data_IF_229707973213
#
_entry.id   IF_229707973213
#
_cell.length_a   1.000
_cell.length_b   1.000
_cell.length_c   1.000
_cell.angle_alpha   90.00
_cell.angle_beta   90.00
_cell.angle_gamma   90.00
#
_symmetry.space_group_name_H-M   'P 1'
#
loop_
_entity.id
_entity.type
_entity.pdbx_description
1 polymer ?
#
# COMPACT_ATOMS: atom_id res chain seq x y z
N UNK A 1 53.26 79.92 118.06
CA UNK A 1 53.25 78.82 118.35
C UNK A 1 53.32 77.96 117.02
N UNK A 2 54.13 77.44 116.36
CA UNK A 2 54.36 76.56 115.09
C UNK A 2 54.96 75.41 116.27
N UNK A 3 54.62 74.34 116.05
CA UNK A 3 54.86 72.73 116.21
C UNK A 3 55.42 72.80 115.25
N UNK A 4 56.76 72.67 115.27
CA UNK A 4 57.60 71.41 114.44
C UNK A 4 57.33 70.19 114.91
N UNK A 5 56.40 69.38 113.86
CA UNK A 5 56.25 68.19 114.01
C UNK A 5 57.53 67.22 113.24
N UNK A 6 57.90 66.43 114.37
CA UNK A 6 59.17 65.76 114.84
C UNK A 6 59.40 65.00 113.43
N UNK A 7 60.51 64.62 112.48
CA UNK A 7 60.79 63.98 111.29
C UNK A 7 60.18 62.59 111.15
N UNK A 8 60.09 62.12 112.36
CA UNK A 8 59.46 60.91 112.63
C UNK A 8 58.17 60.83 113.02
N UNK A 9 57.27 61.38 113.06
CA UNK A 9 55.84 61.84 113.12
C UNK A 9 55.49 61.79 111.19
N UNK A 10 56.12 62.61 110.38
CA UNK A 10 55.78 62.77 109.59
C UNK A 10 55.67 61.65 108.38
N UNK A 11 57.14 60.38 108.59
CA UNK A 11 57.63 59.23 107.96
C UNK A 11 56.08 58.53 108.34
N UNK A 12 55.54 58.03 109.78
CA UNK A 12 54.34 57.71 110.21
C UNK A 12 53.39 58.30 109.72
N UNK A 13 53.04 59.58 109.66
CA UNK A 13 51.62 59.78 108.76
C UNK A 13 51.70 59.43 107.61
N UNK A 14 53.41 59.78 106.68
CA UNK A 14 53.23 58.92 105.06
C UNK A 14 53.14 57.37 104.90
N UNK A 15 53.63 56.74 105.97
CA UNK A 15 53.17 55.39 105.72
C UNK A 15 52.32 54.76 106.25
N UNK A 16 51.39 55.68 107.07
CA UNK A 16 49.99 55.25 107.25
C UNK A 16 49.08 55.54 106.33
N UNK A 17 49.44 56.86 105.35
CA UNK A 17 48.80 56.86 104.23
C UNK A 17 48.99 55.87 102.92
N UNK A 18 50.77 55.61 103.10
CA UNK A 18 50.77 54.53 102.04
C UNK A 18 50.35 53.27 102.49
N UNK A 19 49.84 52.71 103.77
CA UNK A 19 48.98 51.55 104.25
C UNK A 19 47.83 51.33 104.08
N UNK A 20 46.91 52.61 103.87
CA UNK A 20 45.87 52.96 103.83
C UNK A 20 45.48 52.60 102.08
N UNK A 21 46.39 53.45 101.28
CA UNK A 21 46.59 53.00 100.48
C UNK A 21 46.35 52.01 99.35
N UNK A 22 47.72 51.06 99.75
CA UNK A 22 47.80 50.01 100.02
C UNK A 22 47.02 48.94 99.87
N UNK A 23 46.02 48.86 101.31
CA UNK A 23 44.93 47.97 101.26
C UNK A 23 43.73 48.18 100.75
N UNK A 24 43.79 49.57 100.12
CA UNK A 24 42.72 49.54 99.41
C UNK A 24 42.72 48.90 98.01
N UNK A 25 44.05 49.22 97.54
CA UNK A 25 44.52 47.97 96.29
C UNK A 25 44.56 47.01 96.54
N UNK A 26 44.57 46.74 97.54
CA UNK A 26 44.85 44.79 97.98
C UNK A 26 43.54 44.18 97.96
N UNK A 27 42.62 44.67 98.58
CA UNK A 27 41.70 44.87 99.18
C UNK A 27 40.26 44.54 97.42
N UNK A 28 41.14 45.14 96.43
CA UNK A 28 40.46 45.38 94.95
C UNK A 28 40.96 44.20 94.26
N UNK A 29 42.16 43.68 94.44
CA UNK A 29 42.71 42.87 93.44
C UNK A 29 42.24 41.78 93.28
N UNK A 30 41.68 40.89 94.73
CA UNK A 30 40.61 39.88 94.33
C UNK A 30 39.71 39.90 93.26
N UNK A 31 39.07 41.11 93.31
CA UNK A 31 37.84 41.44 92.12
C UNK A 31 38.65 41.42 90.81
N UNK A 32 39.49 42.40 90.96
CA UNK A 32 40.17 42.33 89.66
C UNK A 32 40.60 41.51 89.19
N UNK A 33 41.08 40.37 89.44
CA UNK A 33 41.76 38.98 89.30
C UNK A 33 40.27 37.82 88.91
N UNK A 34 38.88 37.87 89.61
CA UNK A 34 37.98 37.54 89.09
C UNK A 34 36.85 38.59 87.68
N UNK A 35 37.56 39.15 87.73
CA UNK A 35 36.75 39.97 86.38
C UNK A 35 37.84 39.45 85.03
N UNK A 36 39.14 39.64 85.49
CA UNK A 36 39.96 39.16 83.89
C UNK A 36 40.05 37.83 84.07
N UNK A 37 39.71 36.86 85.08
CA UNK A 37 39.30 35.80 84.34
C UNK A 37 38.17 35.24 83.64
N UNK A 38 37.27 35.74 84.60
CA UNK A 38 35.81 36.35 83.99
C UNK A 38 35.49 36.46 82.20
N UNK A 39 36.46 37.40 81.91
CA UNK A 39 36.93 37.96 80.64
C UNK A 39 37.49 36.74 80.03
N UNK A 40 38.61 36.07 80.39
CA UNK A 40 39.60 35.34 79.53
C UNK A 40 38.54 33.96 79.63
N UNK A 41 37.39 33.64 80.63
CA UNK A 41 36.67 32.68 80.02
C UNK A 41 35.44 33.30 78.40
N UNK A 42 34.77 34.37 79.35
CA UNK A 42 34.50 34.22 77.93
C UNK A 42 34.81 34.98 76.44
N UNK A 43 36.09 35.66 76.66
CA UNK A 43 36.60 35.60 75.16
C UNK A 43 36.69 33.99 74.65
N UNK A 44 37.03 32.48 75.28
CA UNK A 44 36.85 31.42 75.19
C UNK A 44 36.05 31.06 74.53
N UNK A 45 34.88 31.23 75.34
CA UNK A 45 33.30 30.91 74.95
C UNK A 45 33.12 31.23 73.34
N UNK A 46 32.97 33.02 73.59
CA UNK A 46 32.82 33.67 71.97
C UNK A 46 33.81 32.98 70.95
N UNK A 47 34.87 33.02 71.54
CA UNK A 47 35.77 32.58 70.19
C UNK A 47 35.39 30.78 69.87
N UNK A 48 35.12 29.90 70.95
CA UNK A 48 34.41 28.88 70.44
C UNK A 48 33.14 28.79 69.80
N UNK A 49 32.11 29.54 69.99
CA UNK A 49 30.99 29.78 69.57
C UNK A 49 30.75 30.45 68.20
N UNK A 50 31.61 31.22 67.96
CA UNK A 50 32.15 31.86 66.43
C UNK A 50 32.82 30.69 65.49
N UNK A 51 33.69 29.78 66.04
CA UNK A 51 33.94 28.56 65.06
C UNK A 51 32.93 27.62 64.80
N UNK A 52 32.20 27.15 65.82
CA UNK A 52 31.48 26.60 65.97
C UNK A 52 30.22 27.11 64.61
N UNK A 53 29.56 28.13 64.68
CA UNK A 53 28.77 28.89 63.85
C UNK A 53 29.64 29.05 62.13
N UNK A 54 30.74 29.31 62.44
CA UNK A 54 31.66 29.35 60.91
C UNK A 54 31.30 27.92 60.29
N UNK A 55 32.00 26.70 61.28
CA UNK A 55 31.75 25.74 60.91
C UNK A 55 30.63 24.82 60.45
N UNK A 56 29.27 25.27 61.19
CA UNK A 56 27.96 25.14 60.77
C UNK A 56 27.62 25.47 59.29
N UNK A 57 28.25 27.22 59.13
CA UNK A 57 27.34 27.30 57.82
C UNK A 57 28.47 26.52 56.86
N UNK A 58 29.59 26.55 56.85
CA UNK A 58 30.90 25.62 56.13
C UNK A 58 30.40 24.03 55.47
N UNK A 59 29.62 23.18 56.95
CA UNK A 59 29.39 22.26 56.51
C UNK A 59 27.86 22.44 56.04
N UNK A 60 27.17 23.11 56.14
CA UNK A 60 25.35 23.44 55.19
C UNK A 60 25.78 23.78 54.40
N UNK A 61 26.84 24.49 53.28
CA UNK A 61 27.13 24.90 51.77
C UNK A 61 27.71 23.81 51.29
N UNK A 62 28.99 23.12 52.09
CA UNK A 62 29.40 22.10 51.20
C UNK A 62 28.37 20.53 51.03
N UNK A 63 27.37 20.44 52.17
CA UNK A 63 26.48 19.54 52.30
C UNK A 63 25.16 19.97 50.53
N UNK A 64 25.26 20.98 50.35
CA UNK A 64 24.21 21.86 49.48
C UNK A 64 24.94 21.39 48.19
N UNK A 65 26.02 21.88 48.51
CA UNK A 65 27.24 21.46 46.63
C UNK A 65 27.19 19.72 46.39
N UNK A 66 27.59 19.36 47.49
CA UNK A 66 27.67 17.49 47.23
C UNK A 66 26.54 16.70 46.91
N UNK A 67 25.28 17.88 47.85
CA UNK A 67 23.49 16.99 47.36
C UNK A 67 23.68 17.46 45.62
N UNK A 68 23.90 18.09 44.95
CA UNK A 68 24.11 18.75 43.72
C UNK A 68 24.91 18.05 43.14
N UNK A 69 25.53 17.51 43.02
CA UNK A 69 27.18 16.70 42.40
C UNK A 69 26.25 15.34 42.04
N UNK A 70 26.22 15.10 43.63
CA UNK A 70 25.33 13.42 44.17
C UNK A 70 24.42 13.12 42.94
N UNK A 71 23.18 13.98 42.49
CA UNK A 71 22.21 13.93 41.51
C UNK A 71 22.35 14.22 40.29
N UNK A 72 23.36 14.78 39.97
CA UNK A 72 23.71 15.35 38.44
C UNK A 72 24.21 13.85 38.01
N UNK A 73 24.57 13.12 38.45
CA UNK A 73 24.50 11.48 37.60
C UNK A 73 23.45 10.71 37.37
N UNK A 74 22.18 10.80 38.26
CA UNK A 74 21.01 9.97 38.14
C UNK A 74 20.08 11.05 37.35
N UNK A 75 20.30 12.31 37.12
CA UNK A 75 19.50 13.01 36.72
C UNK A 75 19.82 12.78 35.17
N UNK A 76 21.06 12.98 34.80
CA UNK A 76 21.74 12.97 33.63
C UNK A 76 21.81 11.26 33.03
N UNK A 77 21.41 10.38 33.46
CA UNK A 77 21.27 8.63 33.39
C UNK A 77 19.56 8.97 32.58
N UNK A 78 19.08 9.22 33.82
CA UNK A 78 17.35 9.15 33.45
C UNK A 78 16.81 10.60 31.85
N UNK A 79 17.29 11.16 31.48
CA UNK A 79 17.23 11.92 30.85
C UNK A 79 17.76 11.14 29.35
N UNK A 80 18.71 10.64 29.82
CA UNK A 80 19.28 9.62 28.50
C UNK A 80 18.84 8.60 28.05
N UNK A 81 18.16 8.04 28.88
CA UNK A 81 17.12 7.42 28.90
C UNK A 81 16.00 7.70 28.50
N UNK A 82 15.06 8.71 29.08
CA UNK A 82 14.04 9.26 28.46
C UNK A 82 14.29 9.44 26.64
N UNK A 83 15.11 10.12 26.65
CA UNK A 83 15.95 10.27 25.20
C UNK A 83 16.02 9.11 24.25
N UNK A 84 16.27 7.71 24.65
CA UNK A 84 16.41 6.83 23.91
C UNK A 84 15.24 6.39 23.52
N UNK A 85 14.13 6.09 24.94
CA UNK A 85 12.91 5.90 24.57
C UNK A 85 11.97 7.07 23.25
N UNK A 86 12.26 8.17 23.26
CA UNK A 86 11.56 8.92 22.70
C UNK A 86 11.90 8.64 21.33
N UNK A 87 13.60 8.79 20.98
CA UNK A 87 13.95 8.52 19.39
C UNK A 87 13.09 6.82 18.89
N UNK A 88 13.70 5.45 20.00
CA UNK A 88 12.62 4.71 19.56
C UNK A 88 11.10 5.12 19.45
N UNK A 89 10.67 5.39 19.87
CA UNK A 89 9.44 5.96 19.66
C UNK A 89 9.43 6.61 17.82
N UNK A 90 10.18 7.67 17.39
CA UNK A 90 10.03 8.67 16.52
C UNK A 90 10.45 7.26 15.57
N UNK A 91 11.59 6.32 15.61
CA UNK A 91 12.09 5.60 14.51
C UNK A 91 10.68 4.65 14.24
N UNK A 92 10.28 4.08 15.44
CA UNK A 92 8.69 3.39 15.30
C UNK A 92 8.12 4.04 14.23
N UNK A 93 7.36 5.65 14.73
CA UNK A 93 6.41 6.18 13.86
C UNK A 93 7.09 6.19 12.43
N UNK A 94 8.08 6.72 12.13
CA UNK A 94 8.54 6.90 11.07
C UNK A 94 8.85 5.56 9.71
N UNK A 95 8.86 4.49 10.63
CA UNK A 95 8.79 3.23 10.01
C UNK A 95 7.15 3.38 9.52
N UNK A 96 6.47 3.34 10.57
CA UNK A 96 4.93 3.19 10.14
C UNK A 96 4.54 4.06 9.42
N UNK A 97 5.19 5.13 9.16
CA UNK A 97 4.76 6.19 7.88
C UNK A 97 4.85 5.20 6.77
N UNK A 98 6.88 5.05 6.43
CA UNK A 98 7.41 4.58 5.16
C UNK A 98 6.26 3.31 4.46
N UNK A 99 5.83 2.50 5.99
CA UNK A 99 5.05 1.33 5.62
C UNK A 99 3.78 1.80 4.87
N UNK A 100 3.03 2.50 5.38
CA UNK A 100 1.56 2.90 5.27
C UNK A 100 2.12 3.93 3.72
N UNK A 101 2.76 4.74 3.31
CA UNK A 101 3.41 5.04 1.93
C UNK A 101 3.67 3.92 0.70
N UNK A 102 4.00 2.90 1.30
CA UNK A 102 4.43 2.24 0.81
C UNK A 102 3.19 0.87 0.16
N UNK A 103 2.28 1.35 1.37
CA UNK A 103 1.13 0.17 0.86
C UNK A 103 -0.43 0.98 0.22
N UNK A 104 0.02 2.61 0.42
CA UNK A 104 -1.11 3.19 -0.64
C UNK A 104 -0.19 3.53 -1.76
N UNK A 105 0.78 3.42 -2.03
CA UNK A 105 1.78 3.49 -3.57
C UNK A 105 1.27 1.84 -4.14
N UNK A 106 1.68 0.98 -3.09
CA UNK A 106 0.83 -0.18 -3.96
C UNK A 106 -0.64 -0.53 -4.64
N UNK A 107 -1.52 0.00 -3.25
CA UNK A 107 -3.19 0.40 -3.71
C UNK A 107 -3.69 0.70 -4.84
N UNK A 108 -2.45 2.18 -5.27
CA UNK A 108 -2.72 3.38 -6.14
C UNK A 108 -1.72 2.70 -7.62
N UNK A 109 -1.29 1.66 -7.56
CA UNK A 109 -0.71 0.87 -8.64
C UNK A 109 -1.67 0.35 -8.74
N UNK A 110 -2.52 -0.83 -7.89
CA UNK A 110 -3.61 -2.14 -8.25
C UNK A 110 -4.98 -0.98 -8.80
N UNK A 111 -5.24 0.16 -8.17
CA UNK A 111 -6.35 0.46 -8.86
C UNK A 111 -6.37 1.20 -10.17
N UNK A 112 -5.06 2.16 -10.48
CA UNK A 112 -4.94 2.15 -12.02
C UNK A 112 -4.54 1.30 -12.89
N UNK A 113 -4.46 -0.10 -12.49
CA UNK A 113 -4.31 -1.29 -13.06
C UNK A 113 -6.15 -2.13 -13.39
N UNK A 114 -6.55 -1.99 -12.35
CA UNK A 114 -8.22 -2.17 -12.07
C UNK A 114 -8.97 -0.96 -13.16
N UNK A 115 -8.86 0.17 -13.01
CA UNK A 115 -9.27 1.11 -14.24
C UNK A 115 -9.00 1.02 -15.00
N UNK A 116 -7.67 0.43 -15.56
CA UNK A 116 -7.44 0.48 -16.93
C UNK A 116 -8.31 -0.67 -17.59
N UNK A 117 -7.91 -1.66 -16.94
CA UNK A 117 -8.39 -3.09 -16.95
C UNK A 117 -10.54 -3.24 -17.36
N UNK A 118 -10.83 -2.06 -16.10
CA UNK A 118 -12.46 -1.65 -16.40
C UNK A 118 -12.63 -0.88 -17.71
N UNK A 119 -11.53 0.21 -18.24
CA UNK A 119 -11.72 0.96 -19.69
C UNK A 119 -11.72 -0.24 -20.75
N UNK A 120 -10.62 -1.24 -20.86
CA UNK A 120 -10.75 -1.89 -21.77
C UNK A 120 -12.03 -2.88 -21.57
N UNK A 121 -12.31 -3.24 -20.64
CA UNK A 121 -14.02 -4.12 -20.14
C UNK A 121 -14.63 -2.99 -21.36
N UNK A 122 -15.19 -1.73 -20.73
CA UNK A 122 -16.24 -1.26 -21.26
C UNK A 122 -15.85 -0.56 -22.42
N UNK A 123 -14.25 -0.48 -23.26
CA UNK A 123 -14.40 -0.58 -24.78
C UNK A 123 -14.69 -2.01 -25.13
N UNK A 124 -14.90 -2.50 -24.66
CA UNK A 124 -15.01 -4.01 -25.54
C UNK A 124 -16.86 -3.75 -25.18
N UNK A 125 -17.38 -3.52 -24.60
CA UNK A 125 -18.74 -3.46 -23.89
C UNK A 125 -19.52 -2.61 -25.22
N UNK A 126 -18.99 -0.51 -25.22
CA UNK A 126 -19.12 -0.44 -26.33
C UNK A 126 -18.95 -0.64 -27.89
N UNK A 127 -18.04 -1.86 -27.78
CA UNK A 127 -17.65 -2.54 -29.37
C UNK A 127 -18.74 -3.13 -29.65
N UNK A 128 -19.27 -4.32 -28.80
CA UNK A 128 -20.23 -4.66 -29.01
C UNK A 128 -21.71 -4.72 -28.86
N UNK A 129 -21.91 -3.53 -28.04
CA UNK A 129 -23.28 -2.94 -28.22
C UNK A 129 -23.36 -1.58 -29.61
N UNK A 130 -22.26 -1.32 -30.11
CA UNK A 130 -22.11 -1.19 -31.54
C UNK A 130 -22.47 -1.59 -32.20
N UNK A 131 -22.30 -2.98 -32.21
CA UNK A 131 -22.27 -4.23 -33.37
C UNK A 131 -23.77 -4.45 -32.96
N UNK A 132 -24.45 -4.86 -31.99
CA UNK A 132 -25.72 -4.98 -31.49
C UNK A 132 -26.63 -3.81 -32.33
N UNK A 133 -26.54 -2.67 -32.55
CA UNK A 133 -27.22 -1.12 -32.81
C UNK A 133 -26.67 -1.60 -34.29
N UNK A 134 -25.76 -1.72 -34.83
CA UNK A 134 -25.46 -2.19 -36.70
C UNK A 134 -26.29 -3.38 -36.63
N UNK A 135 -26.56 -4.68 -35.70
CA UNK A 135 -27.05 -5.44 -36.30
C UNK A 135 -28.68 -5.29 -35.84
N UNK A 136 -29.39 -4.58 -35.17
CA UNK A 136 -30.92 -3.81 -34.84
C UNK A 136 -31.03 -3.07 -36.02
N UNK A 137 -29.95 -2.29 -36.74
CA UNK A 137 -30.56 -1.23 -38.33
C UNK A 137 -30.78 -2.53 -38.80
N UNK A 138 -29.79 -3.57 -39.12
CA UNK A 138 -29.86 -4.26 -40.35
C UNK A 138 -31.34 -5.48 -39.87
N UNK A 139 -31.24 -5.37 -38.56
CA UNK A 139 -33.08 -6.72 -38.28
C UNK A 139 -33.64 -6.28 -38.68
N UNK A 140 -34.09 -4.31 -38.13
CA UNK A 140 -34.65 -3.21 -38.66
C UNK A 140 -35.43 -3.05 -40.12
N UNK A 141 -34.18 -3.38 -41.33
CA UNK A 141 -34.06 -3.29 -42.12
C UNK A 141 -34.61 -4.17 -43.21
N UNK A 142 -34.30 -5.32 -42.87
CA UNK A 142 -34.50 -6.53 -43.47
C UNK A 142 -36.05 -7.15 -42.66
N UNK A 143 -36.66 -6.88 -41.70
CA UNK A 143 -38.08 -6.46 -40.94
C UNK A 143 -39.01 -5.39 -41.87
N UNK A 144 -37.99 -4.06 -42.89
CA UNK A 144 -38.66 -3.21 -43.08
C UNK A 144 -38.29 -3.65 -44.83
N UNK A 145 -38.13 -4.69 -45.03
CA UNK A 145 -38.07 -4.67 -46.66
C UNK A 145 -38.57 -6.26 -46.72
N UNK A 146 -39.26 -6.58 -45.77
CA UNK A 146 -40.21 -7.90 -46.21
C UNK A 146 -41.66 -7.85 -44.95
N UNK A 147 -42.15 -7.25 -44.04
CA UNK A 147 -42.84 -6.63 -43.65
C UNK A 147 -43.84 -4.89 -44.33
N UNK A 148 -44.34 -5.06 -45.46
CA UNK A 148 -45.52 -4.15 -45.27
C UNK A 148 -46.34 -4.44 -44.28
N UNK A 149 -46.84 -3.62 -43.45
CA UNK A 149 -47.92 -3.37 -42.90
C UNK A 149 -48.89 -3.76 -43.40
N UNK A 150 -49.73 -5.03 -43.41
CA UNK A 150 -51.21 -5.43 -43.60
C UNK A 150 -51.90 -5.03 -43.17
N UNK A 151 -53.40 -4.00 -43.20
CA UNK A 151 -54.24 -3.62 -42.37
C UNK A 151 -54.64 -4.74 -41.75
N UNK A 152 -54.30 -5.18 -40.52
CA UNK A 152 -55.22 -5.71 -39.93
C UNK A 152 -54.70 -6.74 -38.62
N UNK A 153 -54.41 -5.98 -37.94
CA UNK A 153 -54.83 -6.77 -36.27
C UNK A 153 -54.54 -5.49 -35.24
N UNK A 154 -55.20 -4.99 -35.08
CA UNK A 154 -55.47 -3.84 -33.33
C UNK A 154 -55.60 -5.44 -32.42
N UNK A 155 -54.92 -5.21 -31.77
CA UNK A 155 -55.18 -6.44 -29.90
C UNK A 155 -57.00 -6.20 -29.89
N UNK A 156 -57.34 -6.92 -29.81
CA UNK A 156 -59.01 -6.75 -28.83
C UNK A 156 -58.28 -6.59 -27.71
N UNK A 157 -58.28 -5.46 -27.13
CA UNK A 157 -58.34 -4.85 -26.24
C UNK A 157 -59.64 -5.24 -25.21
N UNK A 158 -59.70 -5.81 -23.99
CA UNK A 158 -60.37 -6.06 -23.47
C UNK A 158 -61.47 -4.92 -23.19
N UNK A 159 -62.42 -4.82 -23.08
CA UNK A 159 -63.57 -3.33 -23.11
C UNK A 159 -62.99 -2.73 -21.27
N UNK A 160 -62.04 -2.44 -20.77
CA UNK A 160 -61.97 -1.56 -19.61
C UNK A 160 -60.27 -1.16 -19.48
N UNK A 161 -60.02 -0.33 -20.48
CA UNK A 161 -58.94 1.03 -20.27
C UNK A 161 -59.20 2.59 -19.62
N UNK A 162 -58.96 2.89 -18.44
CA UNK A 162 -59.44 4.46 -18.48
C UNK A 162 -58.95 5.17 -19.46
N UNK A 163 -59.87 6.11 -19.72
CA UNK A 163 -59.57 6.90 -20.75
C UNK A 163 -58.39 7.93 -20.67
N UNK A 164 -58.06 7.69 -19.31
CA UNK A 164 -56.78 8.70 -19.05
C UNK A 164 -55.24 7.65 -19.64
N UNK A 165 -55.39 6.61 -19.29
CA UNK A 165 -54.76 5.60 -19.55
C UNK A 165 -54.21 5.01 -21.12
N UNK A 166 -55.19 5.46 -21.17
CA UNK A 166 -55.03 5.43 -23.44
C UNK A 166 -53.97 6.81 -24.11
N UNK A 167 -54.42 7.99 -23.30
CA UNK A 167 -53.85 8.93 -23.96
C UNK A 167 -52.48 9.40 -23.25
N UNK A 168 -52.44 8.77 -22.33
CA UNK A 168 -50.62 8.27 -21.68
C UNK A 168 -50.02 7.54 -22.45
N UNK A 169 -50.57 6.67 -23.18
CA UNK A 169 -50.21 5.44 -23.81
C UNK A 169 -49.78 6.25 -25.34
N UNK A 170 -50.40 6.96 -25.77
CA UNK A 170 -50.59 7.73 -27.07
C UNK A 170 -49.91 8.71 -27.22
N UNK A 171 -49.51 9.53 -26.06
CA UNK A 171 -47.88 10.49 -25.85
C UNK A 171 -47.26 9.68 -25.74
N UNK A 172 -46.52 8.50 -24.67
CA UNK A 172 -45.72 7.55 -24.54
C UNK A 172 -45.13 7.18 -25.82
N UNK A 173 -46.42 6.71 -26.56
CA UNK A 173 -45.86 6.35 -28.58
C UNK A 173 -45.28 7.26 -29.41
N UNK A 174 -45.77 8.66 -29.42
CA UNK A 174 -45.68 9.40 -30.36
C UNK A 174 -44.02 10.63 -29.45
N UNK A 175 -44.13 10.57 -28.16
CA UNK A 175 -42.63 10.53 -27.73
C UNK A 175 -41.58 9.43 -28.20
N UNK A 176 -41.41 8.25 -28.28
CA UNK A 176 -40.92 7.29 -28.95
C UNK A 176 -40.85 7.22 -30.26
N UNK A 177 -41.75 7.43 -31.21
CA UNK A 177 -41.54 7.97 -32.13
C UNK A 177 -40.61 8.94 -32.78
N UNK A 178 -40.36 10.57 -32.11
CA UNK A 178 -39.72 11.32 -32.25
C UNK A 178 -38.51 11.09 -31.89
N UNK A 179 -38.28 10.34 -30.58
CA UNK A 179 -36.93 10.00 -30.36
C UNK A 179 -36.30 9.11 -31.43
N UNK A 180 -36.86 7.99 -31.51
CA UNK A 180 -36.39 7.08 -33.06
C UNK A 180 -36.27 8.28 -33.89
N UNK A 181 -37.01 8.70 -34.12
CA UNK A 181 -36.88 10.01 -35.61
C UNK A 181 -35.58 10.69 -35.47
N UNK A 182 -35.24 11.23 -33.91
CA UNK A 182 -34.18 12.07 -33.82
C UNK A 182 -32.87 10.94 -33.92
N UNK A 183 -32.94 10.49 -33.88
CA UNK A 183 -32.07 9.29 -33.38
C UNK A 183 -31.58 8.84 -34.80
N UNK A 184 -32.18 8.34 -35.71
CA UNK A 184 -31.94 7.88 -36.92
C UNK A 184 -31.45 9.00 -37.95
N UNK A 185 -31.78 10.42 -37.54
CA UNK A 185 -31.83 11.74 -38.16
C UNK A 185 -29.91 11.78 -37.70
N UNK A 186 -29.69 11.44 -36.59
CA UNK A 186 -28.63 11.69 -36.03
C UNK A 186 -27.45 10.53 -36.85
N UNK A 187 -27.52 9.44 -36.75
CA UNK A 187 -27.29 8.22 -37.78
C UNK A 187 -26.94 8.62 -38.93
N UNK A 188 -27.77 9.10 -39.53
CA UNK A 188 -27.71 9.47 -40.91
C UNK A 188 -27.09 10.65 -41.47
N UNK A 189 -26.74 11.43 -40.33
CA UNK A 189 -25.52 12.76 -40.15
C UNK A 189 -24.37 12.02 -40.44
N UNK A 190 -23.91 11.21 -39.44
CA UNK A 190 -22.79 10.09 -38.98
C UNK A 190 -22.42 9.39 -39.95
N UNK A 191 -23.24 9.00 -40.90
CA UNK A 191 -23.03 7.78 -41.70
C UNK A 191 -22.50 8.86 -43.03
N UNK A 192 -23.64 9.78 -43.56
CA UNK A 192 -22.90 10.95 -44.59
C UNK A 192 -21.81 11.53 -44.51
N UNK A 193 -20.99 11.61 -43.25
CA UNK A 193 -19.95 12.11 -43.05
C UNK A 193 -18.26 11.34 -43.26
N UNK A 194 -19.17 10.19 -42.78
CA UNK A 194 -18.21 8.91 -42.69
C UNK A 194 -17.57 8.85 -44.55
N UNK A 195 -18.84 8.57 -45.42
CA UNK A 195 -19.06 8.61 -46.68
C UNK A 195 -18.07 9.44 -47.26
N UNK A 196 -18.09 10.86 -46.60
CA UNK A 196 -17.29 11.85 -47.32
C UNK A 196 -15.97 11.73 -46.79
N UNK A 197 -15.50 11.19 -45.82
CA UNK A 197 -14.23 11.12 -45.20
C UNK A 197 -13.37 9.63 -45.80
N UNK A 198 -14.19 8.93 -45.92
CA UNK A 198 -13.31 7.82 -47.07
C UNK A 198 -13.35 8.17 -48.39
N UNK A 199 -14.22 9.30 -49.03
CA UNK A 199 -13.86 9.56 -50.20
C UNK A 199 -13.02 11.15 -50.38
N UNK A 200 -12.39 11.51 -49.29
CA UNK A 200 -11.26 12.62 -49.06
C UNK A 200 -10.18 11.82 -48.93
N UNK A 201 -10.01 10.44 -48.94
CA UNK A 201 -8.94 9.93 -48.15
C UNK A 201 -8.43 8.97 -49.61
N UNK A 202 -9.22 9.10 -50.59
CA UNK A 202 -9.07 8.21 -52.17
C UNK A 202 -8.49 9.22 -53.18
N UNK A 203 -8.16 10.84 -52.43
CA UNK A 203 -7.47 11.84 -53.54
C UNK A 203 -6.56 12.29 -52.89
N UNK A 204 -5.05 11.63 -52.59
CA UNK A 204 -4.01 11.97 -53.00
C UNK A 204 -3.32 13.13 -51.96
N UNK A 205 -1.96 11.91 -51.12
CA UNK A 205 -0.62 12.89 -51.35
C UNK A 205 0.00 11.34 -50.95
N UNK A 206 1.23 10.90 -51.13
CA UNK A 206 2.09 9.98 -50.30
C UNK A 206 2.84 10.53 -49.24
N UNK A 207 2.71 10.45 -47.96
CA UNK A 207 4.18 10.91 -47.13
C UNK A 207 4.41 9.97 -46.06
N UNK A 208 5.82 9.21 -46.51
CA UNK A 208 6.38 8.50 -45.75
C UNK A 208 6.45 9.18 -44.62
N UNK A 209 5.92 8.31 -43.75
CA UNK A 209 6.74 8.52 -42.21
C UNK A 209 6.56 6.93 -41.19
N UNK A 210 7.76 6.57 -40.17
CA UNK A 210 7.44 5.31 -40.09
C UNK A 210 6.85 5.36 -38.86
N UNK A 211 6.16 4.10 -38.20
CA UNK A 211 6.24 3.73 -37.37
C UNK A 211 4.63 3.80 -36.58
N UNK A 212 3.43 3.44 -37.04
CA UNK A 212 2.53 2.35 -36.17
C UNK A 212 1.88 1.29 -36.57
N UNK A 213 1.92 0.16 -36.07
CA UNK A 213 1.78 -0.78 -36.15
C UNK A 213 -0.01 -0.89 -36.44
N UNK A 214 -0.47 -0.59 -37.33
CA UNK A 214 -2.04 -0.85 -37.63
C UNK A 214 -2.49 -2.23 -37.18
N UNK A 215 -3.06 -2.20 -36.92
CA UNK A 215 -3.93 -3.75 -36.08
C UNK A 215 -4.63 -4.07 -37.75
N UNK A 216 -4.21 -5.00 -38.08
CA UNK A 216 -4.34 -6.13 -38.82
C UNK A 216 -5.92 -6.04 -38.96
N UNK A 217 -6.67 -5.71 -40.33
CA UNK A 217 -7.35 -5.78 -41.19
C UNK A 217 -8.32 -7.34 -40.24
N UNK A 218 -9.43 -6.89 -39.50
CA UNK A 218 -10.19 -8.36 -39.21
C UNK A 218 -11.36 -8.01 -39.98
N UNK A 219 -11.31 -9.21 -40.87
CA UNK A 219 -12.63 -9.15 -41.77
C UNK A 219 -13.90 -9.71 -40.65
N UNK A 220 -14.68 -8.56 -40.68
CA UNK A 220 -15.66 -8.31 -39.80
C UNK A 220 -17.39 -9.71 -40.72
N UNK A 221 -16.58 -10.28 -41.78
CA UNK A 221 -18.01 -11.04 -42.47
C UNK A 221 -18.03 -12.02 -42.27
N UNK A 222 -16.95 -12.70 -41.74
CA UNK A 222 -16.88 -14.13 -41.55
C UNK A 222 -16.12 -14.41 -39.79
N UNK A 223 -17.39 -14.66 -38.31
CA UNK A 223 -17.15 -15.05 -37.59
C UNK A 223 -16.23 -15.92 -37.65
N UNK A 224 -15.78 -16.79 -38.22
CA UNK A 224 -14.89 -17.66 -38.58
C UNK A 224 -13.72 -17.84 -37.47
N UNK A 225 -13.27 -17.84 -36.14
CA UNK A 225 -11.95 -17.49 -35.48
C UNK A 225 -11.00 -18.65 -36.07
N UNK A 226 -11.01 -18.90 -37.27
CA UNK A 226 -10.41 -19.82 -38.08
C UNK A 226 -9.92 -19.33 -39.07
N UNK A 227 -8.62 -19.34 -39.29
CA UNK A 227 -8.06 -18.60 -40.70
C UNK A 227 -8.08 -19.94 -41.48
N UNK A 228 -8.31 -19.03 -42.82
CA UNK A 228 -8.80 -20.33 -44.06
C UNK A 228 -7.32 -20.97 -44.58
N UNK A 229 -5.97 -20.40 -43.92
CA UNK A 229 -4.53 -21.02 -44.47
C UNK A 229 -4.23 -21.74 -43.10
N UNK A 230 -4.64 -22.86 -43.50
CA UNK A 230 -4.03 -23.91 -42.10
C UNK A 230 -2.09 -24.04 -42.26
N UNK A 231 -1.41 -22.89 -41.09
CA UNK A 231 -0.40 -23.68 -41.04
C UNK A 231 0.01 -23.88 -39.48
N UNK A 232 -0.72 -24.09 -38.59
CA UNK A 232 -0.49 -24.91 -37.36
C UNK A 232 -0.41 -26.64 -37.45
N UNK A 233 0.81 -26.90 -37.77
CA UNK A 233 1.35 -28.01 -37.61
C UNK A 233 1.32 -28.77 -36.53
N UNK A 234 1.31 -30.32 -35.89
CA UNK A 234 1.33 -31.11 -34.68
C UNK A 234 3.38 -30.41 -34.23
N UNK A 235 3.17 -30.10 -32.67
CA UNK A 235 4.68 -29.70 -32.44
C UNK A 235 5.35 -30.46 -32.55
N UNK A 236 7.04 -30.74 -32.59
CA UNK A 236 7.90 -31.97 -32.57
C UNK A 236 8.10 -32.14 -31.14
N UNK A 237 7.46 -31.40 -29.95
CA UNK A 237 8.13 -31.67 -28.70
C UNK A 237 6.91 -32.30 -28.18
N UNK A 238 5.20 -32.66 -28.96
CA UNK A 238 4.36 -33.51 -29.33
C UNK A 238 4.56 -34.98 -29.59
N UNK A 239 4.79 -36.00 -28.60
CA UNK A 239 5.42 -37.48 -28.81
C UNK A 239 3.62 -37.86 -29.05
N UNK A 240 2.69 -37.80 -30.13
CA UNK A 240 1.40 -38.41 -30.33
C UNK A 240 0.74 -38.02 -31.91
N UNK A 241 0.07 -38.87 -32.20
CA UNK A 241 -0.41 -38.17 -33.48
C UNK A 241 -1.65 -37.97 -33.03
N UNK A 242 -1.99 -36.55 -33.48
CA UNK A 242 -3.30 -35.79 -33.62
C UNK A 242 -4.36 -36.33 -34.68
N UNK A 243 -5.56 -36.60 -34.37
CA UNK A 243 -6.55 -36.98 -34.87
C UNK A 243 -7.11 -35.03 -35.80
N UNK A 244 -7.81 -35.41 -37.09
CA UNK A 244 -7.90 -34.15 -37.74
C UNK A 244 -8.82 -32.94 -37.57
N UNK A 245 -9.79 -33.55 -36.02
CA UNK A 245 -10.75 -32.71 -35.59
C UNK A 245 -10.13 -32.12 -34.34
N UNK A 246 -8.57 -33.21 -33.69
CA UNK A 246 -8.02 -32.16 -32.93
C UNK A 246 -6.90 -31.27 -33.20
N UNK A 247 -6.63 -31.56 -34.04
CA UNK A 247 -5.95 -30.19 -34.93
C UNK A 247 -6.75 -29.15 -35.40
N UNK A 248 -8.00 -29.38 -35.77
CA UNK A 248 -9.01 -28.34 -36.16
C UNK A 248 -8.83 -27.41 -34.51
N UNK A 249 -9.44 -28.37 -33.27
CA UNK A 249 -9.43 -27.55 -32.15
C UNK A 249 -7.91 -26.67 -31.83
N UNK A 250 -6.70 -27.36 -32.01
CA UNK A 250 -5.53 -26.76 -31.60
C UNK A 250 -5.66 -25.59 -32.63
N UNK A 251 -5.56 -25.65 -33.91
CA UNK A 251 -5.89 -24.52 -34.32
C UNK A 251 -6.63 -22.94 -33.81
N UNK A 252 -7.69 -23.44 -33.36
CA UNK A 252 -8.74 -22.60 -32.80
C UNK A 252 -8.11 -22.10 -31.73
N UNK A 253 -7.53 -23.41 -30.89
CA UNK A 253 -6.98 -22.35 -29.68
C UNK A 253 -5.85 -21.55 -29.72
N UNK A 254 -4.92 -21.91 -30.92
CA UNK A 254 -3.34 -20.91 -31.04
C UNK A 254 -4.02 -19.57 -31.68
N UNK A 255 -5.05 -19.45 -32.86
CA UNK A 255 -6.00 -18.21 -32.73
C UNK A 255 -6.30 -17.66 -31.55
N UNK A 256 -7.19 -17.66 -30.75
CA UNK A 256 -7.56 -17.43 -29.93
C UNK A 256 -6.32 -17.08 -28.54
N UNK A 257 -5.62 -17.52 -28.54
CA UNK A 257 -4.57 -17.02 -27.81
C UNK A 257 -3.66 -15.66 -28.94
N UNK A 258 -3.38 -15.87 -30.31
CA UNK A 258 -3.08 -14.86 -31.11
C UNK A 258 -3.68 -13.91 -31.03
N UNK A 259 -4.90 -13.70 -30.48
CA UNK A 259 -5.88 -12.64 -30.61
C UNK A 259 -6.18 -12.20 -28.74
N UNK A 260 -5.78 -12.64 -27.96
CA UNK A 260 -5.76 -12.55 -26.82
C UNK A 260 -7.25 -12.68 -26.61
N UNK A 261 -7.87 -13.90 -26.79
CA UNK A 261 -9.15 -13.98 -26.63
C UNK A 261 -8.83 -15.07 -25.23
N UNK A 262 -9.76 -15.52 -24.65
CA UNK A 262 -10.25 -16.66 -24.10
C UNK A 262 -11.21 -17.31 -24.43
N UNK A 263 -11.00 -18.83 -24.75
CA UNK A 263 -11.68 -20.04 -25.23
C UNK A 263 -12.29 -20.67 -24.27
N UNK A 264 -13.57 -21.49 -24.70
CA UNK A 264 -14.08 -22.59 -24.02
C UNK A 264 -14.13 -23.82 -24.69
N UNK A 265 -13.37 -24.63 -25.24
CA UNK A 265 -13.39 -25.71 -25.88
C UNK A 265 -14.77 -26.62 -25.00
N UNK A 266 -15.64 -26.88 -25.64
CA UNK A 266 -16.72 -27.71 -25.01
C UNK A 266 -17.29 -28.89 -25.87
N UNK A 267 -15.86 -29.78 -26.12
CA UNK A 267 -16.14 -31.30 -26.57
C UNK A 267 -17.02 -31.73 -25.91
N UNK A 268 -17.44 -33.34 -26.77
CA UNK A 268 -17.97 -34.30 -26.32
C UNK A 268 -16.71 -35.31 -25.33
N UNK A 269 -17.11 -35.25 -23.94
CA UNK A 269 -16.17 -36.53 -23.46
C UNK A 269 -15.70 -37.42 -24.28
N UNK A 270 -14.39 -37.49 -24.11
CA UNK A 270 -13.55 -39.15 -24.79
C UNK A 270 -12.78 -38.23 -26.01
N UNK A 271 -13.26 -36.96 -26.72
CA UNK A 271 -12.67 -36.34 -28.23
C UNK A 271 -11.36 -36.43 -27.58
N UNK A 272 -10.74 -36.13 -26.75
CA UNK A 272 -9.27 -36.21 -25.98
C UNK A 272 -8.97 -34.40 -25.65
N UNK A 273 -9.81 -33.50 -24.90
CA UNK A 273 -9.54 -32.12 -24.49
C UNK A 273 -8.00 -32.28 -24.10
N UNK A 274 -7.46 -33.30 -23.01
CA UNK A 274 -6.63 -33.18 -22.24
C UNK A 274 -5.51 -33.50 -23.22
N UNK A 275 -5.30 -34.57 -24.48
CA UNK A 275 -4.54 -34.07 -25.67
C UNK A 275 -4.51 -32.86 -26.47
N UNK A 276 -5.45 -32.30 -26.97
CA UNK A 276 -5.57 -31.01 -27.13
C UNK A 276 -4.70 -29.86 -26.59
N UNK A 277 -4.99 -29.99 -25.23
CA UNK A 277 -4.45 -28.70 -24.20
C UNK A 277 -2.74 -28.96 -24.21
N UNK A 278 -2.68 -30.29 -24.39
CA UNK A 278 -0.99 -30.58 -24.58
C UNK A 278 -0.44 -30.18 -25.27
N UNK A 279 -0.87 -30.72 -26.14
CA UNK A 279 -0.30 -30.41 -27.94
C UNK A 279 -0.19 -28.35 -27.97
N UNK A 280 -1.50 -27.52 -27.30
CA UNK A 280 -1.48 -26.87 -27.19
C UNK A 280 -0.45 -25.51 -26.65
N UNK A 281 0.12 -26.46 -25.07
CA UNK A 281 1.26 -26.09 -24.35
C UNK A 281 2.50 -25.99 -24.98
N UNK A 282 2.75 -27.75 -25.73
CA UNK A 282 3.81 -27.75 -26.39
C UNK A 282 4.08 -26.61 -27.79
N UNK A 283 3.08 -26.52 -28.68
CA UNK A 283 3.13 -25.54 -29.13
C UNK A 283 3.46 -24.35 -28.60
N UNK A 284 2.87 -23.48 -27.66
CA UNK A 284 3.36 -22.42 -27.23
C UNK A 284 4.91 -22.80 -26.97
N UNK A 285 5.40 -23.69 -26.04
CA UNK A 285 7.14 -23.60 -25.68
C UNK A 285 7.63 -23.76 -27.10
N UNK A 286 7.86 -24.61 -28.34
CA UNK A 286 8.26 -24.71 -29.50
C UNK A 286 7.90 -23.23 -30.30
N UNK A 287 7.02 -22.42 -30.46
CA UNK A 287 6.99 -21.39 -31.31
C UNK A 287 6.92 -20.27 -30.91
N UNK A 288 6.76 -20.14 -29.57
CA UNK A 288 6.93 -18.67 -28.94
C UNK A 288 7.68 -18.88 -27.75
N UNK A 289 8.62 -20.18 -27.75
CA UNK A 289 9.45 -20.32 -26.72
C UNK A 289 9.20 -19.74 -25.07
N UNK A 290 7.77 -20.08 -24.89
CA UNK A 290 7.50 -19.87 -23.75
C UNK A 290 6.84 -21.08 -23.06
N UNK A 291 7.88 -21.80 -22.18
CA UNK A 291 7.65 -22.76 -21.23
C UNK A 291 6.96 -22.79 -20.02
N UNK A 292 6.26 -21.44 -19.53
CA UNK A 292 5.68 -21.71 -18.34
C UNK A 292 5.93 -20.21 -17.69
N UNK A 293 5.29 -20.29 -16.54
CA UNK A 293 4.66 -21.26 -15.47
C UNK A 293 3.40 -21.32 -15.96
N UNK A 294 2.76 -22.75 -16.16
CA UNK A 294 1.87 -23.31 -16.38
C UNK A 294 0.76 -23.97 -15.16
N UNK A 295 -0.25 -23.50 -15.35
CA UNK A 295 -1.07 -24.07 -14.41
C UNK A 295 -2.44 -25.01 -14.78
N UNK A 296 -2.56 -26.27 -14.89
CA UNK A 296 -3.67 -26.61 -15.05
C UNK A 296 -4.56 -27.40 -13.60
N UNK A 297 -5.71 -27.05 -13.36
CA UNK A 297 -6.69 -27.65 -12.23
C UNK A 297 -7.54 -28.34 -13.29
N UNK A 298 -7.64 -29.54 -12.50
CA UNK A 298 -8.32 -30.76 -12.22
C UNK A 298 -9.12 -31.26 -11.41
N UNK A 299 -10.03 -32.29 -11.23
CA UNK A 299 -10.28 -32.75 -10.03
C UNK A 299 -9.48 -33.83 -9.70
N UNK A 300 -9.47 -33.98 -8.19
CA UNK A 300 -8.44 -35.14 -7.83
C UNK A 300 -8.08 -35.97 -8.24
N UNK A 301 -9.63 -36.64 -9.01
CA UNK A 301 -9.48 -38.10 -9.38
C UNK A 301 -8.72 -38.08 -10.75
N UNK A 302 -8.45 -37.06 -11.27
CA UNK A 302 -8.04 -37.01 -12.61
C UNK A 302 -6.82 -36.55 -12.92
N UNK A 303 -5.78 -35.89 -11.84
CA UNK A 303 -4.65 -35.55 -11.62
C UNK A 303 -3.77 -36.42 -12.00
N UNK A 304 -3.34 -37.52 -11.37
CA UNK A 304 -2.49 -38.54 -11.98
C UNK A 304 -2.45 -38.70 -13.39
N UNK A 305 -3.67 -39.21 -13.87
CA UNK A 305 -4.14 -39.52 -15.21
C UNK A 305 -3.14 -37.88 -16.20
N UNK A 306 -3.31 -37.04 -15.94
CA UNK A 306 -3.29 -36.05 -16.55
C UNK A 306 -1.19 -36.04 -16.35
N UNK A 307 -0.85 -36.34 -14.97
CA UNK A 307 0.42 -36.58 -15.05
C UNK A 307 1.18 -37.63 -15.93
N UNK A 308 0.39 -38.59 -15.90
CA UNK A 308 0.89 -39.94 -16.70
C UNK A 308 0.96 -39.19 -18.18
N UNK A 309 -0.22 -38.44 -18.68
CA UNK A 309 -0.29 -38.51 -19.89
C UNK A 309 0.18 -36.74 -19.96
N UNK A 310 0.90 -36.37 -19.65
CA UNK A 310 2.42 -35.31 -19.60
C UNK A 310 3.50 -36.00 -19.66
N UNK A 311 3.83 -36.87 -19.14
CA UNK A 311 5.06 -37.60 -19.29
C UNK A 311 4.96 -38.21 -20.23
N UNK A 312 3.85 -38.94 -20.90
CA UNK A 312 3.77 -39.74 -22.34
C UNK A 312 3.89 -38.68 -23.70
N UNK A 313 2.52 -37.95 -23.92
CA UNK A 313 2.87 -37.21 -24.90
C UNK A 313 3.95 -36.01 -24.76
N UNK A 314 4.41 -35.25 -23.58
CA UNK A 314 4.90 -34.07 -23.52
C UNK A 314 6.24 -33.90 -22.30
N UNK A 315 7.35 -35.56 -22.97
CA UNK A 315 8.60 -35.68 -21.60
C UNK A 315 9.02 -34.44 -21.48
N UNK A 316 9.34 -33.64 -22.37
CA UNK A 316 10.01 -32.50 -22.01
C UNK A 316 10.09 -31.19 -21.33
N UNK A 317 8.20 -31.36 -20.91
CA UNK A 317 7.72 -30.54 -19.81
C UNK A 317 8.24 -31.02 -18.48
N UNK A 318 8.55 -30.15 -17.51
CA UNK A 318 8.52 -30.15 -16.29
C UNK A 318 7.49 -30.09 -15.89
N UNK A 319 6.52 -31.66 -14.86
CA UNK A 319 5.41 -31.61 -14.48
C UNK A 319 5.96 -31.49 -12.90
N UNK A 320 4.75 -30.39 -11.86
CA UNK A 320 4.99 -30.77 -10.95
C UNK A 320 3.08 -31.18 -10.24
N UNK A 321 3.36 -32.07 -9.70
CA UNK A 321 1.89 -32.71 -9.05
C UNK A 321 1.71 -32.28 -7.96
N UNK A 322 0.86 -31.58 -7.58
CA UNK A 322 0.22 -30.68 -6.30
C UNK A 322 -0.81 -31.41 -5.55
N UNK A 323 -1.05 -32.53 -4.90
CA UNK A 323 -1.91 -33.23 -4.38
C UNK A 323 -1.34 -34.35 -3.13
N UNK A 324 -2.38 -34.55 -2.17
CA UNK A 324 -1.81 -35.15 -0.86
C UNK A 324 -1.49 -34.48 0.61
N UNK A 325 -1.37 -35.13 1.06
CA UNK A 325 -0.01 -34.25 2.37
C UNK A 325 0.71 -33.44 2.39
N UNK A 326 1.98 -34.31 1.11
CA UNK A 326 3.12 -33.41 0.80
C UNK A 326 3.06 -31.98 0.24
N UNK A 327 1.88 -31.33 0.11
CA UNK A 327 1.46 -29.98 -0.58
C UNK A 327 2.30 -28.81 0.72
N UNK A 328 1.84 -29.21 1.89
CA UNK A 328 3.12 -28.61 2.88
C UNK A 328 4.86 -28.72 2.50
N UNK A 329 5.03 -29.74 2.37
CA UNK A 329 6.86 -29.47 2.18
C UNK A 329 6.63 -28.74 -0.02
N UNK A 330 6.18 -29.38 -0.55
CA UNK A 330 5.73 -28.51 -1.89
C UNK A 330 5.98 -27.40 -1.96
N UNK A 331 5.16 -26.57 -1.13
CA UNK A 331 5.34 -25.08 -1.07
C UNK A 331 6.11 -24.82 -0.28
N UNK A 332 6.94 -25.38 0.25
CA UNK A 332 7.98 -24.89 0.76
C UNK A 332 9.75 -24.36 -0.08
N UNK A 333 9.23 -25.53 -0.95
CA UNK A 333 10.39 -25.48 -2.27
C UNK A 333 10.27 -24.94 -3.83
N UNK A 334 8.82 -24.35 -3.52
CA UNK A 334 8.18 -23.85 -4.79
C UNK A 334 8.69 -22.41 -4.62
N UNK A 335 10.07 -22.39 -5.45
CA UNK A 335 10.71 -20.90 -5.80
C UNK A 335 9.98 -19.95 -6.85
N UNK A 336 9.18 -18.93 -6.80
CA UNK A 336 9.37 -18.57 -7.81
C UNK A 336 10.06 -17.71 -8.71
N UNK A 337 11.34 -17.56 -8.59
CA UNK A 337 12.17 -17.50 -10.04
C UNK A 337 12.88 -18.51 -10.13
N UNK A 338 12.50 -19.92 -9.81
CA UNK A 338 12.91 -21.36 -9.88
C UNK A 338 11.73 -21.93 -10.96
N UNK A 339 10.49 -21.22 -11.55
CA UNK A 339 9.37 -21.45 -12.41
C UNK A 339 9.90 -21.67 -13.66
N UNK A 340 10.49 -20.22 -13.79
CA UNK A 340 10.48 -19.58 -14.86
C UNK A 340 11.54 -20.09 -16.02
N UNK A 341 12.40 -21.14 -15.20
CA UNK A 341 14.25 -21.43 -15.64
C UNK A 341 13.70 -22.93 -16.09
N UNK A 342 13.79 -23.41 -17.43
CA UNK A 342 14.12 -24.36 -18.38
C UNK A 342 14.43 -25.35 -17.32
#
# INVERSE_FOLDING_TARGET
QIVKKEHSEIMKEDLASFLKRWHIIARNIPKHHRNFTALLKKRQMDAKRFSENCQREVKLKVSRSLKLMRSAPVRTRKLARDMLIFWKRVDKEQYELRKKEERDAAEALKREEELREAKRQQQRLNFLLSQTELYSHFMQNKAGESALPDEGSAPEVDDEEDPEEAELKREAFRAAQHAVSQQKRMTNAFDSEIVRLCQSSESGIPTDDSATMEPSKIDLLHPSTMPEQSSVQTPELFKGVLKEYQLKGLQWLVNCYEQGLNGILADEMGLGKTVQAMAFLSHLAEDKNIWGPFLVVAPASVVNNWAEEVIRFCPDLKILPYWGPERVVLRKNINPKRLYRR
#
